data_IF_949993209653
#
_entry.id   IF_949993209653
#
_cell.length_a   1.000
_cell.length_b   1.000
_cell.length_c   1.000
_cell.angle_alpha   90.00
_cell.angle_beta   90.00
_cell.angle_gamma   90.00
#
_symmetry.space_group_name_H-M   'P 1'
#
loop_
_entity.id
_entity.type
_entity.pdbx_description
1 polymer ?
#
# COMPACT_ATOMS: atom_id res chain seq x y z
N UNK A 1 -19.17 -22.86 -47.77
CA UNK A 1 -19.34 -22.28 -46.21
C UNK A 1 -18.36 -22.80 -45.44
N UNK A 2 -17.75 -21.99 -45.18
CA UNK A 2 -16.11 -22.64 -44.03
C UNK A 2 -16.75 -22.14 -42.44
N UNK A 3 -16.46 -23.18 -42.10
CA UNK A 3 -17.00 -22.90 -40.27
C UNK A 3 -15.47 -21.68 -40.08
N UNK A 4 -16.34 -20.79 -39.56
CA UNK A 4 -15.55 -19.72 -38.83
C UNK A 4 -14.80 -20.69 -37.67
N UNK A 5 -13.52 -20.25 -37.32
CA UNK A 5 -13.06 -20.92 -36.10
C UNK A 5 -12.65 -19.72 -35.38
N UNK A 6 -13.39 -19.82 -34.19
CA UNK A 6 -13.18 -19.00 -33.30
C UNK A 6 -12.12 -19.21 -32.18
N UNK A 7 -11.25 -18.88 -32.73
CA UNK A 7 -9.80 -19.14 -31.73
C UNK A 7 -10.58 -18.11 -30.83
N UNK A 8 -10.82 -18.89 -29.75
CA UNK A 8 -10.94 -17.97 -28.42
C UNK A 8 -8.98 -17.06 -28.06
N UNK A 9 -8.92 -16.21 -28.01
CA UNK A 9 -8.14 -15.23 -27.90
C UNK A 9 -7.51 -15.62 -26.48
N UNK A 10 -7.78 -16.62 -25.41
CA UNK A 10 -7.75 -16.17 -23.82
C UNK A 10 -5.99 -16.88 -23.99
N UNK A 11 -5.00 -16.28 -23.83
CA UNK A 11 -3.33 -17.17 -23.66
C UNK A 11 -3.63 -18.11 -22.57
N UNK A 12 -3.39 -19.23 -22.95
CA UNK A 12 -3.03 -20.47 -22.10
C UNK A 12 -2.52 -20.34 -20.63
N UNK A 13 -3.30 -20.75 -19.71
CA UNK A 13 -3.33 -20.85 -18.26
C UNK A 13 -2.60 -20.19 -17.54
N UNK A 14 -1.54 -20.37 -18.04
CA UNK A 14 -0.32 -19.55 -17.05
C UNK A 14 -0.58 -18.97 -16.36
N UNK A 15 -1.45 -17.72 -16.53
CA UNK A 15 -1.65 -16.74 -15.80
C UNK A 15 -3.04 -17.00 -15.07
N UNK A 16 -3.70 -17.78 -15.24
CA UNK A 16 -4.79 -17.98 -14.91
C UNK A 16 -5.94 -17.07 -14.08
N UNK A 17 -6.58 -17.46 -13.14
CA UNK A 17 -7.23 -16.11 -12.58
C UNK A 17 -6.25 -15.28 -11.92
N UNK A 18 -5.19 -15.00 -11.61
CA UNK A 18 -4.80 -13.67 -12.00
C UNK A 18 -4.85 -12.59 -12.98
N UNK A 19 -5.01 -13.27 -14.09
CA UNK A 19 -4.77 -12.35 -15.55
C UNK A 19 -5.96 -11.85 -15.38
N UNK A 20 -7.36 -11.41 -14.76
CA UNK A 20 -7.93 -10.68 -14.65
C UNK A 20 -7.71 -9.72 -13.30
N UNK A 21 -6.85 -10.00 -12.88
CA UNK A 21 -5.82 -8.84 -11.96
C UNK A 21 -5.22 -8.11 -12.32
N UNK A 22 -4.51 -8.80 -13.95
CA UNK A 22 -3.22 -8.52 -14.02
C UNK A 22 -4.13 -7.11 -15.75
N UNK A 23 -5.22 -7.39 -15.88
CA UNK A 23 -5.88 -6.21 -16.58
C UNK A 23 -5.44 -4.73 -16.10
N UNK A 24 -5.01 -4.04 -17.05
CA UNK A 24 -4.79 -2.46 -17.16
C UNK A 24 -5.91 -2.05 -16.24
N UNK A 25 -7.31 -2.39 -15.87
CA UNK A 25 -8.60 -2.20 -15.95
C UNK A 25 -9.52 -2.88 -14.10
N UNK A 26 -8.72 -4.17 -14.19
CA UNK A 26 -9.01 -5.03 -12.90
C UNK A 26 -10.69 -5.37 -13.14
N UNK A 27 -11.29 -6.08 -12.49
CA UNK A 27 -12.45 -6.65 -12.72
C UNK A 27 -13.35 -5.48 -11.90
N UNK A 28 -14.56 -5.42 -12.66
CA UNK A 28 -15.03 -4.20 -12.59
C UNK A 28 -14.60 -3.07 -12.68
N UNK A 29 -14.13 -2.47 -13.41
CA UNK A 29 -13.86 -1.56 -14.41
C UNK A 29 -14.55 -1.19 -15.50
N UNK A 30 -15.72 -1.94 -15.64
CA UNK A 30 -16.24 -2.04 -16.33
C UNK A 30 -16.23 -2.12 -18.01
N UNK A 31 -15.58 -2.58 -18.03
CA UNK A 31 -14.95 -3.33 -19.71
C UNK A 31 -14.45 -4.74 -19.34
N UNK A 32 -15.36 -5.26 -20.35
CA UNK A 32 -15.10 -6.51 -20.72
C UNK A 32 -13.47 -7.05 -21.53
N UNK A 33 -12.75 -6.11 -21.79
CA UNK A 33 -12.02 -6.05 -22.32
C UNK A 33 -10.63 -6.53 -21.94
N UNK A 34 -10.73 -8.42 -21.57
CA UNK A 34 -9.45 -8.83 -21.20
C UNK A 34 -8.36 -8.87 -21.44
N UNK A 35 -8.07 -7.99 -22.90
CA UNK A 35 -6.51 -7.70 -23.28
C UNK A 35 -6.04 -6.42 -22.87
N UNK A 36 -6.78 -5.76 -22.23
CA UNK A 36 -6.62 -4.04 -21.96
C UNK A 36 -6.13 -3.18 -22.99
N UNK A 37 -6.67 -3.38 -24.27
CA UNK A 37 -6.40 -3.04 -25.17
C UNK A 37 -7.14 -1.45 -25.22
N UNK A 38 -8.10 -1.09 -24.44
CA UNK A 38 -8.60 0.56 -23.98
C UNK A 38 -7.26 1.29 -23.24
N UNK A 39 -7.17 2.40 -23.34
CA UNK A 39 -6.62 3.41 -22.64
C UNK A 39 -6.63 2.99 -21.25
N UNK A 40 -5.73 2.95 -20.17
CA UNK A 40 -5.99 3.04 -18.74
C UNK A 40 -6.25 3.64 -18.42
N UNK A 41 -7.38 3.99 -17.15
CA UNK A 41 -7.88 5.36 -16.79
C UNK A 41 -7.59 6.42 -16.66
N UNK A 42 -7.50 7.59 -16.97
CA UNK A 42 -6.71 8.97 -17.22
C UNK A 42 -6.16 9.10 -16.02
N UNK A 43 -6.06 8.34 -14.26
CA UNK A 43 -6.15 9.12 -13.25
C UNK A 43 -5.18 7.69 -13.01
N UNK A 44 -5.47 6.40 -13.55
CA UNK A 44 -4.30 5.12 -13.29
C UNK A 44 -2.93 5.46 -12.63
N UNK A 45 -2.35 5.57 -11.45
CA UNK A 45 -1.24 6.28 -10.86
C UNK A 45 -1.11 7.53 -10.60
N UNK A 46 -1.95 8.44 -11.11
CA UNK A 46 -1.86 9.83 -10.76
C UNK A 46 -1.88 9.90 -8.95
N UNK A 47 -2.70 9.29 -8.40
CA UNK A 47 -2.87 9.59 -6.73
C UNK A 47 -1.55 9.48 -5.89
N UNK A 48 -1.22 8.37 -6.21
CA UNK A 48 -0.03 7.96 -5.52
C UNK A 48 1.59 8.74 -6.32
N UNK A 49 1.65 8.95 -6.95
CA UNK A 49 2.22 10.03 -8.02
C UNK A 49 2.23 11.55 -7.19
N UNK A 50 1.29 11.70 -6.82
CA UNK A 50 1.01 12.93 -5.89
C UNK A 50 1.56 13.22 -4.71
N UNK A 51 1.18 11.57 -4.24
CA UNK A 51 1.55 11.68 -3.25
C UNK A 51 3.25 11.43 -2.75
N UNK A 52 3.91 10.70 -3.82
CA UNK A 52 4.97 10.87 -3.99
C UNK A 52 5.79 12.13 -3.76
N UNK A 53 5.07 13.04 -4.49
CA UNK A 53 6.48 14.02 -4.95
C UNK A 53 5.53 15.14 -3.47
N UNK A 54 4.52 14.79 -2.93
CA UNK A 54 4.32 15.67 -1.54
C UNK A 54 5.11 14.77 -0.34
N UNK A 55 5.26 13.78 -0.43
CA UNK A 55 5.78 12.54 0.11
C UNK A 55 6.94 13.33 0.91
N UNK A 56 7.55 13.36 -0.50
CA UNK A 56 9.41 13.23 -0.33
C UNK A 56 9.71 14.84 0.12
N UNK A 57 9.61 16.06 0.33
CA UNK A 57 9.73 16.83 1.02
C UNK A 57 8.95 16.85 2.16
N UNK A 58 7.75 16.84 2.32
CA UNK A 58 7.23 16.67 4.00
C UNK A 58 7.91 15.20 4.92
N UNK A 59 8.40 14.07 4.24
CA UNK A 59 9.33 13.44 5.10
C UNK A 59 10.70 13.42 5.18
N UNK A 60 11.33 14.53 4.64
CA UNK A 60 12.60 15.49 4.68
C UNK A 60 12.84 16.38 5.32
N UNK A 61 11.53 16.74 5.75
CA UNK A 61 11.53 17.97 6.52
C UNK A 61 11.15 17.21 7.86
N UNK A 62 10.17 16.27 8.26
CA UNK A 62 10.22 14.78 9.34
C UNK A 62 11.43 14.88 10.09
N UNK A 63 12.25 14.47 9.21
CA UNK A 63 13.86 13.94 9.63
C UNK A 63 14.58 15.01 9.66
N UNK A 64 14.82 16.03 9.51
CA UNK A 64 15.49 17.20 9.92
C UNK A 64 14.86 17.81 11.04
N UNK A 65 13.53 17.84 11.56
CA UNK A 65 13.12 18.05 12.71
C UNK A 65 13.01 17.13 13.88
N UNK A 66 13.02 16.09 13.29
CA UNK A 66 12.58 14.44 14.36
C UNK A 66 14.04 15.18 15.82
N UNK A 67 13.19 15.11 16.84
CA UNK A 67 14.49 14.89 17.70
C UNK A 67 15.05 13.78 18.47
N UNK A 68 16.01 13.64 18.69
CA UNK A 68 16.73 12.55 19.44
C UNK A 68 17.12 11.27 18.12
N UNK A 69 18.04 10.47 18.04
CA UNK A 69 18.93 9.60 17.17
C UNK A 69 17.04 8.62 17.14
N UNK A 70 16.82 7.98 18.26
CA UNK A 70 15.30 7.18 18.08
C UNK A 70 14.59 7.72 16.92
N UNK A 71 13.79 8.71 17.36
CA UNK A 71 13.04 9.57 16.02
C UNK A 71 13.41 9.67 15.13
N UNK A 72 14.89 9.96 15.02
CA UNK A 72 15.70 10.24 13.28
C UNK A 72 15.43 8.78 12.43
N UNK A 73 15.78 7.70 13.43
CA UNK A 73 16.07 6.73 12.86
C UNK A 73 14.46 6.12 12.53
N UNK A 74 13.87 6.16 13.19
CA UNK A 74 12.54 5.80 13.04
C UNK A 74 11.58 6.25 11.91
N UNK A 75 12.08 7.57 11.82
CA UNK A 75 11.23 8.74 10.91
C UNK A 75 11.62 8.34 9.29
N UNK A 76 13.56 8.04 9.14
CA UNK A 76 14.10 7.61 8.36
C UNK A 76 13.46 6.46 7.90
N UNK A 77 13.55 5.51 8.55
CA UNK A 77 12.85 4.20 7.93
C UNK A 77 11.41 4.30 7.64
N UNK A 78 10.32 4.76 8.20
CA UNK A 78 9.38 4.91 7.17
C UNK A 78 9.02 5.93 6.55
N UNK A 79 10.17 7.18 5.78
CA UNK A 79 10.33 7.78 4.80
C UNK A 79 10.81 6.72 4.11
N UNK A 80 11.54 5.78 4.15
CA UNK A 80 11.89 5.39 3.11
C UNK A 80 11.14 4.00 2.22
N UNK A 81 10.62 3.53 3.40
CA UNK A 81 8.83 2.07 3.35
C UNK A 81 8.20 3.26 2.64
N UNK A 82 7.74 4.97 2.59
CA UNK A 82 6.22 4.98 2.48
C UNK A 82 6.97 5.68 1.05
N UNK A 83 7.74 6.42 0.53
CA UNK A 83 8.70 6.36 -0.81
C UNK A 83 8.42 5.47 -1.92
N UNK A 84 9.03 4.27 -1.29
CA UNK A 84 9.10 2.78 -1.48
C UNK A 84 7.65 2.10 -2.21
N UNK A 85 6.84 2.41 -1.44
CA UNK A 85 5.55 2.48 -1.53
C UNK A 85 4.78 3.06 -2.48
N UNK A 86 4.57 4.26 -2.71
CA UNK A 86 4.22 5.25 -3.98
C UNK A 86 5.06 4.96 -4.72
N UNK A 87 6.21 5.07 -4.60
CA UNK A 87 7.41 5.14 -6.24
C UNK A 87 6.80 3.81 -6.92
N UNK A 88 6.62 2.27 -6.17
CA UNK A 88 6.50 1.04 -6.77
C UNK A 88 4.71 1.12 -7.51
N UNK A 89 3.85 1.77 -6.85
CA UNK A 89 2.75 1.99 -7.19
C UNK A 89 2.89 3.00 -8.38
N UNK A 90 2.86 4.11 -8.12
CA UNK A 90 3.16 5.42 -9.15
C UNK A 90 3.67 4.24 -10.77
N UNK A 91 4.80 3.60 -10.47
CA UNK A 91 5.18 2.55 -11.61
C UNK A 91 4.72 1.75 -12.15
N UNK A 92 4.18 0.62 -11.25
CA UNK A 92 2.99 -0.33 -11.95
C UNK A 92 2.04 0.20 -12.63
N UNK A 93 1.47 1.21 -12.13
CA UNK A 93 0.07 1.71 -12.65
C UNK A 93 0.54 2.78 -13.84
N UNK A 94 1.38 3.98 -13.81
CA UNK A 94 1.21 5.04 -14.32
C UNK A 94 3.00 4.36 -15.88
N UNK A 95 3.93 3.46 -15.53
CA UNK A 95 5.07 3.89 -16.54
C UNK A 95 5.15 1.81 -17.50
N UNK A 96 4.66 1.46 -16.63
CA UNK A 96 4.74 -0.14 -16.72
C UNK A 96 3.55 -0.19 -18.16
N UNK A 97 4.48 -0.17 -19.29
CA UNK A 97 3.17 -0.94 -20.50
C UNK A 97 4.06 -2.36 -21.29
N UNK A 98 4.38 -2.59 -20.73
CA UNK A 98 5.03 -4.27 -21.30
C UNK A 98 4.51 -5.15 -20.49
N UNK A 99 3.69 -6.49 -21.18
CA UNK A 99 3.45 -7.47 -20.51
C UNK A 99 3.66 -7.84 -19.18
N UNK A 100 5.39 -8.16 -19.53
CA UNK A 100 6.15 -9.17 -19.59
C UNK A 100 7.01 -8.51 -17.83
N UNK A 101 6.82 -7.31 -17.76
CA UNK A 101 7.15 -6.44 -16.72
C UNK A 101 6.13 -6.25 -15.93
N UNK A 102 4.57 -6.40 -16.40
CA UNK A 102 3.65 -5.87 -15.41
C UNK A 102 3.72 -7.28 -13.89
N UNK A 103 3.57 -8.25 -14.67
CA UNK A 103 3.73 -8.79 -12.83
C UNK A 103 4.99 -8.84 -12.29
N UNK A 104 6.02 -8.60 -12.73
CA UNK A 104 6.97 -7.99 -11.59
C UNK A 104 6.82 -6.69 -10.55
N UNK A 105 6.10 -5.58 -11.31
CA UNK A 105 6.09 -4.50 -10.85
C UNK A 105 4.45 -4.44 -10.24
N UNK A 106 4.03 -5.49 -10.51
CA UNK A 106 2.58 -5.68 -9.49
C UNK A 106 2.85 -6.40 -8.13
N UNK A 107 3.89 -7.45 -8.60
CA UNK A 107 4.38 -8.00 -6.97
C UNK A 107 5.24 -6.73 -5.78
N UNK A 108 6.12 -5.71 -7.05
CA UNK A 108 6.37 -4.99 -6.39
C UNK A 108 5.82 -4.10 -5.55
N UNK A 109 4.98 -3.54 -6.35
CA UNK A 109 3.63 -2.66 -6.05
C UNK A 109 3.23 -3.10 -4.52
N UNK A 110 2.93 -4.94 -4.59
CA UNK A 110 2.04 -5.34 -3.43
C UNK A 110 3.18 -5.87 -2.63
N UNK A 111 4.18 -5.97 -2.74
CA UNK A 111 5.47 -6.25 -2.02
C UNK A 111 5.77 -4.96 -0.68
N UNK A 112 5.67 -3.64 -1.70
CA UNK A 112 5.96 -2.54 -0.85
C UNK A 112 5.15 -2.06 -0.17
N UNK A 113 3.59 -2.46 0.41
CA UNK A 113 3.13 -2.29 1.06
C UNK A 113 3.20 -3.01 2.34
N UNK A 114 4.24 -3.68 2.39
CA UNK A 114 4.80 -4.18 3.94
C UNK A 114 5.62 -3.35 4.00
N UNK A 115 6.68 -3.21 3.33
CA UNK A 115 7.81 -1.94 3.82
C UNK A 115 7.39 -0.98 4.29
N UNK A 116 5.99 0.10 4.10
CA UNK A 116 5.16 1.12 4.11
C UNK A 116 4.64 0.69 5.65
N UNK A 117 4.34 -0.62 5.67
CA UNK A 117 3.18 -1.02 6.95
C UNK A 117 4.63 -0.99 7.70
N UNK A 118 5.31 -1.78 7.92
CA UNK A 118 6.35 -1.97 8.66
C UNK A 118 7.17 -0.59 9.36
N UNK A 119 7.75 0.29 8.15
CA UNK A 119 8.17 1.65 8.05
C UNK A 119 7.29 2.68 9.35
N UNK A 120 5.69 2.78 8.78
CA UNK A 120 5.13 3.37 9.44
C UNK A 120 4.86 2.96 10.91
N UNK A 121 5.33 1.80 11.31
CA UNK A 121 4.96 1.21 12.64
C UNK A 121 6.07 1.76 13.61
N UNK A 122 7.41 1.77 13.08
CA UNK A 122 8.57 1.80 13.81
C UNK A 122 8.84 2.91 14.10
N UNK A 123 8.45 4.36 13.80
CA UNK A 123 9.17 5.67 14.41
C UNK A 123 7.75 5.57 15.72
N UNK A 124 6.57 5.19 15.26
CA UNK A 124 5.69 5.06 16.30
C UNK A 124 6.01 4.51 17.90
N UNK A 125 6.19 3.04 17.39
CA UNK A 125 7.09 2.15 18.02
C UNK A 125 8.14 2.40 19.22
N UNK A 126 9.21 3.26 18.24
CA UNK A 126 10.36 3.54 18.54
C UNK A 126 10.40 4.66 19.79
N UNK A 127 9.63 5.92 19.59
CA UNK A 127 9.28 6.79 20.62
C UNK A 127 8.66 6.81 21.16
N UNK A 128 7.18 5.92 21.98
CA UNK A 128 6.30 5.64 22.63
C UNK A 128 6.21 4.57 23.54
N UNK A 129 7.03 3.80 22.40
CA UNK A 129 7.16 2.23 24.00
C UNK A 129 8.32 2.25 24.29
N UNK A 130 8.30 1.41 25.65
CA UNK A 130 9.36 1.05 26.39
C UNK A 130 10.37 0.43 25.59
N UNK A 131 11.28 0.56 26.00
CA UNK A 131 12.60 -0.39 24.37
C UNK A 131 12.11 -1.81 24.59
N UNK A 132 12.03 -2.66 26.14
CA UNK A 132 12.05 -3.80 25.76
C UNK A 132 11.01 -4.44 25.33
N UNK A 133 9.68 -4.09 24.97
CA UNK A 133 8.37 -4.32 24.44
C UNK A 133 8.14 -3.85 23.42
N UNK A 134 8.87 -2.38 22.79
CA UNK A 134 8.45 -2.07 21.45
C UNK A 134 9.90 -2.63 21.12
N UNK A 135 10.50 -2.92 21.65
CA UNK A 135 11.80 -3.80 20.16
C UNK A 135 11.00 -5.07 20.05
N UNK A 136 10.61 -6.11 21.01
CA UNK A 136 9.64 -7.12 20.45
C UNK A 136 8.90 -7.16 19.73
N UNK A 137 7.44 -6.21 20.10
CA UNK A 137 6.78 -5.78 19.13
C UNK A 137 7.45 -5.35 17.51
N UNK A 138 8.28 -4.31 17.50
CA UNK A 138 8.38 -4.03 15.95
C UNK A 138 9.44 -5.51 15.73
N UNK A 139 9.86 -6.14 16.32
CA UNK A 139 10.36 -6.95 15.75
C UNK A 139 10.05 -8.07 15.11
N UNK A 140 8.81 -8.72 15.48
CA UNK A 140 7.37 -8.87 15.03
C UNK A 140 6.88 -8.48 13.85
N UNK A 141 6.49 -7.42 14.23
CA UNK A 141 5.93 -6.94 12.86
C UNK A 141 7.01 -6.75 12.07
N UNK A 142 8.11 -6.41 11.72
CA UNK A 142 8.94 -6.54 10.68
C UNK A 142 9.08 -7.95 10.25
N UNK A 143 8.92 -8.66 11.33
CA UNK A 143 8.97 -10.21 10.65
C UNK A 143 7.99 -10.84 9.73
N UNK A 144 6.85 -10.25 9.99
CA UNK A 144 5.41 -10.77 9.29
C UNK A 144 5.95 -9.85 8.28
N UNK A 145 6.07 -8.54 8.04
CA UNK A 145 5.91 -7.44 7.05
C UNK A 145 7.29 -7.84 6.18
N UNK A 146 8.24 -8.32 6.29
CA UNK A 146 9.34 -9.20 5.11
C UNK A 146 9.18 -10.39 4.94
N UNK A 147 7.97 -11.32 5.68
CA UNK A 147 7.46 -12.50 4.98
C UNK A 147 5.93 -12.25 4.37
N UNK A 148 5.94 -11.20 4.47
CA UNK A 148 4.50 -10.44 3.60
C UNK A 148 4.84 -10.11 2.21
N UNK A 149 5.73 -9.39 2.26
CA UNK A 149 6.92 -9.01 0.93
C UNK A 149 7.63 -10.11 0.03
N UNK A 150 8.00 -10.74 0.92
CA UNK A 150 8.33 -11.82 0.37
C UNK A 150 7.84 -13.07 -0.54
N UNK A 151 6.46 -13.51 0.16
CA UNK A 151 5.51 -13.82 -0.03
C UNK A 151 4.63 -13.18 -1.45
N UNK A 152 4.82 -11.69 -1.90
CA UNK A 152 4.41 -11.15 -3.00
C UNK A 152 5.61 -10.92 -3.72
N UNK A 153 6.65 -11.11 -3.59
CA UNK A 153 7.87 -11.33 -4.56
C UNK A 153 7.49 -12.64 -5.23
N UNK A 154 7.73 -13.39 -4.04
CA UNK A 154 7.67 -15.15 -5.05
C UNK A 154 6.98 -15.42 -5.56
N UNK A 155 6.79 -16.81 -6.44
CA UNK A 155 6.11 -17.34 -7.40
C UNK A 155 5.40 -18.57 -6.51
N UNK A 156 5.07 -18.63 -5.68
CA UNK A 156 4.65 -19.83 -5.24
C UNK A 156 2.88 -19.97 -5.44
N UNK A 157 2.19 -21.03 -5.34
CA UNK A 157 0.94 -21.01 -5.96
C UNK A 157 -0.38 -20.76 -4.98
N UNK A 158 0.53 -20.25 -3.84
CA UNK A 158 -0.96 -19.19 -2.26
C UNK A 158 0.02 -18.21 -2.29
N UNK A 159 1.44 -17.77 -2.53
CA UNK A 159 2.18 -16.68 -2.02
C UNK A 159 1.17 -15.76 -1.74
N UNK A 160 0.91 -15.08 -3.04
CA UNK A 160 -0.29 -13.78 -3.18
C UNK A 160 -1.42 -13.64 -2.25
N UNK A 161 -2.45 -15.09 -2.13
CA UNK A 161 -3.46 -14.77 -0.90
C UNK A 161 -2.78 -14.82 0.26
N UNK A 162 -1.79 -15.83 1.00
CA UNK A 162 -1.07 -15.88 1.80
C UNK A 162 -0.54 -14.31 2.36
N UNK A 163 0.05 -13.56 1.69
CA UNK A 163 0.97 -12.34 2.02
C UNK A 163 -0.71 -11.15 2.27
N UNK A 164 -1.91 -11.39 1.20
CA UNK A 164 -3.03 -10.75 1.69
C UNK A 164 -3.31 -10.71 2.80
N UNK A 165 -3.53 -12.09 3.43
CA UNK A 165 -4.12 -12.39 4.32
C UNK A 165 -2.94 -11.68 5.72
N UNK A 166 -1.43 -11.50 5.58
CA UNK A 166 -1.07 -11.12 6.55
C UNK A 166 -1.08 -9.43 6.75
N UNK A 167 -1.69 -8.66 6.05
CA UNK A 167 -1.85 -7.23 6.13
C UNK A 167 -2.41 -7.20 7.41
N UNK A 168 -3.99 -8.20 8.03
CA UNK A 168 -4.51 -7.20 9.09
C UNK A 168 -3.89 -7.58 10.24
N UNK A 169 -2.75 -8.78 10.06
CA UNK A 169 -1.95 -9.18 11.19
C UNK A 169 -0.98 -7.76 11.20
N UNK A 170 -0.07 -7.67 10.44
CA UNK A 170 0.78 -6.63 10.91
C UNK A 170 -0.22 -4.78 10.86
N UNK A 171 -1.12 -4.82 10.85
CA UNK A 171 -1.90 -3.74 11.47
C UNK A 171 -2.64 -3.84 12.95
N UNK A 172 -2.90 -4.88 13.13
CA UNK A 172 -3.18 -5.39 14.27
C UNK A 172 -1.90 -5.06 15.25
N UNK A 173 -1.17 -5.45 14.44
CA UNK A 173 0.43 -5.23 15.65
C UNK A 173 1.02 -3.90 16.08
N UNK A 174 0.94 -3.15 14.55
CA UNK A 174 0.67 -1.42 14.96
C UNK A 174 -0.15 -0.87 16.10
N UNK A 175 -1.58 -1.27 15.71
CA UNK A 175 -2.49 -1.28 16.90
C UNK A 175 -2.38 -1.58 18.48
N UNK A 176 -1.61 -2.64 18.49
CA UNK A 176 -1.02 -2.26 20.21
C UNK A 176 -0.09 -1.45 20.70
N UNK A 177 0.24 -0.36 19.67
CA UNK A 177 1.07 0.97 20.12
C UNK A 177 0.21 2.27 20.69
N UNK A 178 -0.79 1.74 20.00
CA UNK A 178 -1.93 2.79 20.54
C UNK A 178 -2.17 3.39 22.14
N UNK A 179 -2.20 2.24 23.50
CA UNK A 179 -2.39 2.63 24.62
C UNK A 179 -1.33 3.57 24.60
N UNK A 180 0.05 2.94 24.22
CA UNK A 180 1.29 3.81 24.66
C UNK A 180 1.42 5.29 23.95
N UNK A 181 1.08 5.19 22.98
CA UNK A 181 0.69 6.93 22.15
C UNK A 181 -0.20 7.21 22.35
N UNK A 182 -1.49 7.18 23.66
CA UNK A 182 -2.58 7.84 23.97
C UNK A 182 -2.05 8.10 25.19
N UNK A 183 -1.02 7.28 25.98
CA UNK A 183 -0.36 7.79 27.24
C UNK A 183 0.77 8.78 27.34
N UNK A 184 1.80 8.49 26.45
CA UNK A 184 2.77 9.08 26.00
C UNK A 184 2.94 10.36 24.83
N UNK A 185 2.35 10.02 23.96
CA UNK A 185 2.20 11.03 22.37
C UNK A 185 1.20 11.84 22.68
N UNK A 186 0.14 11.81 23.62
CA UNK A 186 -1.06 12.79 23.61
C UNK A 186 -2.50 12.19 23.14
N UNK A 187 -3.36 12.73 22.92
CA UNK A 187 -4.75 12.28 22.18
C UNK A 187 -4.60 12.59 21.13
N UNK A 188 -3.72 13.82 20.36
CA UNK A 188 -3.96 14.37 19.09
C UNK A 188 -3.51 13.26 18.12
N UNK A 189 -2.39 12.87 18.48
CA UNK A 189 -1.22 12.14 17.45
C UNK A 189 -2.34 10.38 17.54
N UNK A 190 -2.67 10.46 18.47
CA UNK A 190 -3.48 8.71 18.63
C UNK A 190 -5.00 9.01 17.95
N UNK A 191 -5.40 10.15 18.03
CA UNK A 191 -6.62 10.31 16.97
C UNK A 191 -6.64 10.35 15.93
N UNK A 192 -5.38 10.58 15.04
CA UNK A 192 -4.34 11.14 13.90
C UNK A 192 -4.36 8.93 13.47
N UNK A 193 -3.62 8.43 14.17
CA UNK A 193 -3.47 7.21 14.22
C UNK A 193 -4.65 6.45 13.69
N UNK A 194 -5.75 6.37 14.96
CA UNK A 194 -6.88 5.46 14.65
C UNK A 194 -7.88 5.74 13.37
N UNK A 195 -7.66 7.72 12.92
CA UNK A 195 -8.11 8.21 11.55
C UNK A 195 -7.39 7.53 10.50
N UNK A 196 -5.76 7.49 10.52
CA UNK A 196 -4.99 6.78 9.48
C UNK A 196 -5.63 5.06 9.42
N UNK A 197 -5.81 4.31 10.73
CA UNK A 197 -6.05 3.36 10.28
C UNK A 197 -7.75 2.60 9.66
N UNK A 198 -8.25 3.82 10.44
CA UNK A 198 -9.76 3.75 9.76
C UNK A 198 -9.84 3.69 8.17
N UNK A 199 -9.20 5.01 7.69
CA UNK A 199 -9.14 5.36 6.48
C UNK A 199 -8.64 4.14 5.30
N UNK A 200 -7.43 3.27 5.92
CA UNK A 200 -7.24 2.42 5.70
C UNK A 200 -8.22 1.46 5.51
N UNK A 201 -8.82 0.97 6.63
CA UNK A 201 -10.02 -0.41 6.35
C UNK A 201 -10.85 -0.05 5.83
N UNK A 202 -11.50 1.23 5.73
CA UNK A 202 -12.82 1.88 4.52
C UNK A 202 -12.06 1.79 3.16
N UNK A 203 -10.92 2.20 2.92
CA UNK A 203 -10.94 2.02 1.87
C UNK A 203 -10.93 1.09 1.15
N UNK A 204 -10.12 -0.02 1.77
CA UNK A 204 -9.76 -1.60 1.60
C UNK A 204 -10.93 -2.34 1.41
N UNK A 205 -12.09 -1.86 2.35
CA UNK A 205 -13.05 -2.62 2.06
C UNK A 205 -14.11 -1.91 0.88
N UNK A 206 -13.89 -0.89 0.69
CA UNK A 206 -14.68 -0.05 -0.79
C UNK A 206 -13.99 -0.85 -1.75
N UNK A 207 -12.39 -1.09 -1.85
CA UNK A 207 -12.08 -1.36 -2.88
C UNK A 207 -12.27 -3.26 -3.35
N UNK A 208 -12.51 -3.86 -2.00
CA UNK A 208 -13.02 -5.18 -2.11
C UNK A 208 -14.04 -5.67 -2.85
N UNK A 209 -15.01 -4.27 -2.36
CA UNK A 209 -16.75 -4.33 -3.47
C UNK A 209 -16.63 -3.79 -4.39
N UNK A 210 -15.62 -3.49 -5.15
CA UNK A 210 -15.37 -2.69 -6.44
C UNK A 210 -16.04 -1.53 -6.31
N UNK A 211 -16.32 -0.74 -5.64
CA UNK A 211 -16.85 0.43 -5.14
C UNK A 211 -16.23 1.43 -4.79
N UNK A 212 -16.61 3.36 -5.15
CA UNK A 212 -17.63 3.39 -6.11
C UNK A 212 -17.11 3.42 -7.42
N UNK A 213 -18.36 2.75 -8.76
CA UNK A 213 -17.94 2.76 -10.17
C UNK A 213 -18.10 4.28 -10.89
N UNK A 214 -17.32 5.44 -10.59
CA UNK A 214 -17.72 6.65 -11.00
C UNK A 214 -17.94 7.01 -12.76
N UNK A 215 -16.45 7.09 -12.38
CA UNK A 215 -16.58 7.22 -14.25
C UNK A 215 -14.94 6.33 -14.69
N UNK A 216 -15.39 5.19 -14.79
CA UNK A 216 -14.48 3.86 -15.16
C UNK A 216 -12.82 4.15 -16.10
N UNK A 217 -13.85 4.62 -17.10
CA UNK A 217 -12.01 5.61 -18.03
C UNK A 217 -11.42 6.59 -17.57
N UNK A 218 -12.06 7.52 -16.33
CA UNK A 218 -11.24 8.37 -16.14
C UNK A 218 -10.95 8.19 -14.47
N UNK A 219 -11.66 7.97 -13.52
CA UNK A 219 -11.79 8.08 -12.13
C UNK A 219 -12.99 6.72 -11.34
N UNK A 220 -12.17 5.77 -11.02
CA UNK A 220 -12.85 4.78 -10.18
C UNK A 220 -12.70 4.11 -8.68
N UNK A 221 -13.58 3.06 -8.29
CA UNK A 221 -13.07 2.59 -6.98
C UNK A 221 -11.65 2.30 -6.53
N UNK A 222 -10.38 1.87 -7.72
CA UNK A 222 -8.97 1.89 -7.57
C UNK A 222 -8.22 3.30 -7.43
N UNK A 223 -8.74 4.14 -7.84
CA UNK A 223 -8.47 5.69 -7.73
C UNK A 223 -8.85 6.09 -6.48
N UNK A 224 -10.23 5.44 -6.16
CA UNK A 224 -10.77 6.15 -4.25
C UNK A 224 -9.68 5.21 -3.83
N UNK A 225 -9.40 3.98 -3.92
CA UNK A 225 -9.00 3.27 -2.91
C UNK A 225 -7.53 4.48 -2.52
N UNK A 226 -6.79 4.64 -4.16
CA UNK A 226 -5.58 5.33 -4.13
C UNK A 226 -5.69 6.78 -2.88
N UNK A 227 -6.70 7.43 -3.30
CA UNK A 227 -6.96 8.54 -2.55
C UNK A 227 -7.28 8.36 -0.82
N UNK A 228 -7.58 7.09 -0.38
CA UNK A 228 -7.83 6.71 0.85
C UNK A 228 -6.57 6.29 1.18
N UNK A 229 -5.67 5.70 0.72
CA UNK A 229 -4.14 5.54 1.02
C UNK A 229 -3.73 6.58 1.24
N UNK A 230 -3.86 7.96 0.60
CA UNK A 230 -2.80 8.71 0.58
C UNK A 230 -3.36 10.22 1.81
N UNK A 231 -4.48 10.02 1.77
CA UNK A 231 -5.22 10.57 2.99
C UNK A 231 -4.85 9.85 3.92
N UNK A 232 -4.90 8.44 4.49
CA UNK A 232 -4.43 7.48 5.52
C UNK A 232 -3.09 8.21 5.96
N UNK A 233 -1.72 7.95 5.05
CA UNK A 233 -0.76 8.11 4.68
C UNK A 233 -0.41 9.85 5.36
N UNK A 234 -1.17 11.00 4.99
CA UNK A 234 -1.63 12.34 5.60
C UNK A 234 -1.03 12.31 7.07
N UNK A 235 -2.22 11.22 7.48
CA UNK A 235 -2.82 11.26 8.90
C UNK A 235 -1.93 10.70 10.08
N UNK A 236 -1.18 9.66 9.01
CA UNK A 236 -0.11 9.22 10.27
C UNK A 236 0.99 9.93 10.02
N UNK A 237 1.58 10.69 8.93
CA UNK A 237 2.19 11.65 9.10
C UNK A 237 2.02 12.46 9.67
N UNK A 238 1.17 13.19 9.90
CA UNK A 238 0.27 14.21 11.47
C UNK A 238 0.53 13.77 12.52
N UNK A 239 0.49 12.55 12.79
CA UNK A 239 0.51 11.64 13.91
C UNK A 239 2.31 11.65 14.46
N UNK A 240 2.95 10.84 13.44
CA UNK A 240 4.40 10.55 13.54
C UNK A 240 4.90 12.27 13.88
N UNK A 241 4.55 13.66 12.76
CA UNK A 241 5.22 14.53 13.33
C UNK A 241 4.73 14.94 14.74
N UNK A 242 3.67 14.99 15.51
CA UNK A 242 3.12 15.60 16.77
C UNK A 242 4.09 15.10 17.40
N UNK A 243 4.51 13.44 17.56
CA UNK A 243 5.44 12.60 18.63
C UNK A 243 7.33 12.64 18.05
N UNK A 244 7.40 13.19 17.34
CA UNK A 244 8.74 13.38 16.74
C UNK A 244 9.46 14.48 17.06
N UNK A 245 8.66 15.61 16.40
CA UNK A 245 8.93 17.02 16.62
C UNK A 245 8.79 17.54 17.98
#
# INVERSE_FOLDING_TARGET
MAPLVTSDPRPSNDYGRDWALHTRFGPGDGRDDPLGCDARPSWRGRVHMIGLFAAIPALALLIVFADGARAKVGVSIYAVGMCAMFAASTTYHRWVDELRSQAAWRRADHAMIFAAMGGSATPVVLIVMPSGWGIALLSVAWAVSIAGAVLKLGHWRHGDTIGTALIPTVSALGALALPALWVRGGVAPAILYVVSGGLYIFGAWWFAKTWPRLRPAVFSYHEVWHVFTVAAAAAHFAAVWVIAT
#
